data_IF_589591462150
#
_entry.id   IF_589591462150
#
_cell.length_a   1.000
_cell.length_b   1.000
_cell.length_c   1.000
_cell.angle_alpha   90.00
_cell.angle_beta   90.00
_cell.angle_gamma   90.00
#
_symmetry.space_group_name_H-M   'P 1'
#
loop_
_entity.id
_entity.type
_entity.pdbx_description
1 polymer ?
2 non-polymer ?
#
# COMPACT_ATOMS: atom_id res chain seq x y z
N UNK A 58 -10.31 3.60 5.26
CA UNK A 58 -10.44 2.13 5.29
C UNK A 58 -9.11 1.45 5.48
N UNK A 59 -8.95 0.68 6.56
CA UNK A 59 -7.77 -0.15 6.79
C UNK A 59 -7.31 -0.87 5.54
N UNK A 60 -6.12 -0.51 5.10
CA UNK A 60 -5.48 -1.14 3.95
C UNK A 60 -4.18 -1.79 4.36
N UNK A 61 -4.20 -3.10 4.46
CA UNK A 61 -3.07 -3.88 4.95
C UNK A 61 -2.05 -4.11 3.84
N UNK A 62 -0.79 -3.78 4.13
CA UNK A 62 0.28 -4.13 3.24
C UNK A 62 0.83 -5.48 3.63
N UNK A 63 0.45 -6.51 2.89
CA UNK A 63 0.89 -7.88 3.18
C UNK A 63 2.41 -7.97 3.22
N UNK A 64 3.07 -7.14 2.42
CA UNK A 64 4.52 -7.16 2.31
C UNK A 64 5.19 -6.57 3.55
N UNK A 65 4.68 -5.43 4.01
CA UNK A 65 5.27 -4.73 5.14
C UNK A 65 4.71 -5.26 6.45
N UNK A 66 3.41 -5.50 6.45
CA UNK A 66 2.73 -5.92 7.65
C UNK A 66 1.98 -4.77 8.28
N UNK A 67 2.11 -3.61 7.64
CA UNK A 67 1.45 -2.41 8.09
C UNK A 67 0.10 -2.26 7.43
N UNK A 68 -0.56 -1.18 7.72
CA UNK A 68 -1.94 -0.98 7.32
C UNK A 68 -2.27 0.51 7.27
N UNK A 69 -2.98 0.93 6.23
CA UNK A 69 -3.34 2.32 6.06
C UNK A 69 -4.83 2.50 6.27
N UNK A 70 -5.30 3.71 6.05
CA UNK A 70 -6.72 3.99 6.00
C UNK A 70 -7.01 4.98 4.89
N UNK A 71 -6.04 5.10 3.98
CA UNK A 71 -6.17 5.99 2.84
C UNK A 71 -5.78 5.25 1.57
N UNK A 72 -6.66 5.32 0.58
CA UNK A 72 -6.54 4.55 -0.65
C UNK A 72 -5.31 4.95 -1.47
N UNK A 73 -5.18 6.24 -1.74
CA UNK A 73 -4.09 6.72 -2.57
C UNK A 73 -2.72 6.40 -1.99
N UNK A 74 -2.58 6.55 -0.69
CA UNK A 74 -1.31 6.29 -0.02
C UNK A 74 -0.90 4.84 -0.15
N UNK A 75 -1.83 3.93 0.12
CA UNK A 75 -1.54 2.50 0.06
C UNK A 75 -1.38 2.05 -1.39
N UNK A 76 -2.16 2.63 -2.29
CA UNK A 76 -2.05 2.31 -3.70
C UNK A 76 -0.69 2.69 -4.24
N UNK A 77 -0.28 3.94 -4.03
CA UNK A 77 1.04 4.39 -4.43
C UNK A 77 2.12 3.58 -3.71
N UNK A 78 1.80 3.18 -2.50
CA UNK A 78 2.70 2.37 -1.68
C UNK A 78 2.91 1.00 -2.31
N UNK A 79 1.82 0.36 -2.74
CA UNK A 79 1.90 -0.96 -3.34
C UNK A 79 2.34 -0.88 -4.78
N UNK A 80 2.20 0.31 -5.37
CA UNK A 80 2.71 0.59 -6.70
C UNK A 80 4.22 0.36 -6.72
N UNK A 81 4.90 0.91 -5.73
CA UNK A 81 6.33 0.70 -5.57
C UNK A 81 6.63 -0.77 -5.29
N UNK A 82 5.79 -1.38 -4.46
CA UNK A 82 5.92 -2.80 -4.11
C UNK A 82 5.81 -3.69 -5.34
N UNK A 83 4.89 -3.36 -6.23
CA UNK A 83 4.63 -4.17 -7.41
C UNK A 83 5.59 -3.83 -8.55
N UNK A 84 6.04 -2.58 -8.59
CA UNK A 84 6.90 -2.14 -9.67
C UNK A 84 6.10 -1.73 -10.88
N UNK A 85 4.78 -1.73 -10.73
CA UNK A 85 3.87 -1.41 -11.82
C UNK A 85 3.24 -0.05 -11.61
N UNK A 86 2.26 0.26 -12.45
CA UNK A 86 1.64 1.58 -12.45
C UNK A 86 0.25 1.48 -11.83
X LIG B 1 4.41 -1.91 2.11
#
# INVERSE_FOLDING_TARGET
MKPYQCDYCGRSFSDPTSKMRHLETHDTDKEHKCPHCDKKFNQVGNLKAHLKIHIADGPLKCRECGKQFTTSGNLKRHLRIHSGEKPYVCIHCQRQFADPGALQRHVRIHTG
ZN ZN
#
